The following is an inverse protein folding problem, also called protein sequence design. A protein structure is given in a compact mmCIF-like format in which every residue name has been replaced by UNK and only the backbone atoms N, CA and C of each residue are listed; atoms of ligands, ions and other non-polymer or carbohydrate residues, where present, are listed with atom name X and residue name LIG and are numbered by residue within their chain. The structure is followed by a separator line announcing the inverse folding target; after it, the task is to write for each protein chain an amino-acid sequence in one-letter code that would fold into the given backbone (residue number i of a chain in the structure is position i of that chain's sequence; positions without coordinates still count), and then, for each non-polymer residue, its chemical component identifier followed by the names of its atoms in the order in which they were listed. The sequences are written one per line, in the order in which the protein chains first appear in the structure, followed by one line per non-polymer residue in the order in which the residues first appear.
data_IF_937015343416
#
_entry.id   IF_937015343416
#
_cell.length_a   1.000
_cell.length_b   1.000
_cell.length_c   1.000
_cell.angle_alpha   90.00
_cell.angle_beta   90.00
_cell.angle_gamma   90.00
#
_symmetry.space_group_name_H-M   'P 1'
#
loop_
_entity.id
_entity.type
_entity.pdbx_description
1 polymer ?
#
# COMPACT_ATOMS: atom_id res chain seq x y z
N UNK A 1 -29.28 43.95 -58.57
CA UNK A 1 -28.82 44.27 -56.94
C UNK A 1 -28.89 42.92 -56.64
N UNK A 2 -30.00 41.88 -56.88
CA UNK A 2 -30.21 40.64 -56.59
C UNK A 2 -28.75 39.38 -55.96
N UNK A 3 -28.27 39.55 -57.05
CA UNK A 3 -26.90 38.56 -57.47
C UNK A 3 -26.10 38.69 -55.91
N UNK A 4 -26.11 40.13 -55.49
CA UNK A 4 -25.34 40.58 -54.05
C UNK A 4 -25.78 40.05 -52.96
N UNK A 5 -27.01 39.89 -52.93
CA UNK A 5 -27.47 39.59 -51.39
C UNK A 5 -27.50 38.23 -51.83
N UNK A 6 -28.09 37.15 -52.56
CA UNK A 6 -27.93 35.45 -52.69
C UNK A 6 -26.49 35.39 -52.02
N UNK A 7 -25.10 36.15 -52.64
CA UNK A 7 -23.80 35.98 -51.98
C UNK A 7 -23.60 36.04 -50.61
N UNK A 8 -24.07 37.33 -50.31
CA UNK A 8 -23.88 37.59 -49.01
C UNK A 8 -24.63 36.47 -47.91
N UNK A 9 -25.85 35.91 -48.13
CA UNK A 9 -26.64 34.84 -47.97
C UNK A 9 -25.89 33.50 -47.55
N UNK A 10 -25.46 33.14 -48.87
CA UNK A 10 -24.49 32.22 -48.93
C UNK A 10 -23.09 31.98 -48.22
N UNK A 11 -22.82 33.49 -47.77
CA UNK A 11 -21.57 33.51 -47.06
C UNK A 11 -21.80 32.79 -45.38
N UNK A 12 -22.56 34.28 -45.41
CA UNK A 12 -23.08 34.14 -43.70
C UNK A 12 -23.52 32.16 -43.36
N UNK A 13 -24.72 31.52 -44.13
CA UNK A 13 -24.79 30.21 -44.19
C UNK A 13 -23.87 29.88 -44.00
N UNK A 14 -22.64 29.67 -44.56
CA UNK A 14 -21.50 29.01 -44.58
C UNK A 14 -20.89 29.38 -43.00
N UNK A 15 -20.76 30.61 -42.92
CA UNK A 15 -19.71 31.01 -41.66
C UNK A 15 -20.65 30.32 -40.68
N UNK A 16 -21.54 30.53 -40.50
CA UNK A 16 -22.49 29.52 -39.74
C UNK A 16 -22.35 28.50 -38.91
N UNK A 17 -22.21 27.70 -40.71
CA UNK A 17 -21.84 25.83 -40.29
C UNK A 17 -20.27 25.59 -39.76
N UNK A 18 -19.66 27.00 -40.40
CA UNK A 18 -18.16 27.00 -39.75
C UNK A 18 -18.03 27.07 -38.18
N UNK A 19 -18.72 27.56 -37.74
CA UNK A 19 -19.25 28.07 -36.22
C UNK A 19 -19.51 26.85 -35.29
N UNK A 20 -21.04 26.38 -35.89
CA UNK A 20 -21.30 25.42 -35.53
C UNK A 20 -20.39 23.76 -35.23
N UNK A 21 -19.54 23.71 -36.26
CA UNK A 21 -18.16 22.62 -36.66
C UNK A 21 -17.16 22.79 -35.06
N UNK A 22 -16.83 24.20 -35.31
CA UNK A 22 -15.49 24.19 -33.94
C UNK A 22 -16.41 24.68 -32.69
N UNK A 23 -17.39 24.39 -32.54
CA UNK A 23 -18.15 24.46 -31.29
C UNK A 23 -18.66 22.83 -30.99
N UNK A 24 -18.80 22.24 -31.78
CA UNK A 24 -19.13 20.74 -31.98
C UNK A 24 -17.72 19.85 -31.65
N UNK A 25 -17.16 20.45 -32.18
CA UNK A 25 -15.02 19.82 -32.26
C UNK A 25 -14.66 20.09 -30.75
N UNK A 26 -14.98 21.50 -30.24
CA UNK A 26 -14.40 21.97 -28.98
C UNK A 26 -15.49 20.87 -27.65
N UNK A 27 -16.65 20.44 -27.79
CA UNK A 27 -17.64 19.89 -27.24
C UNK A 27 -16.50 18.41 -27.07
N UNK A 28 -16.74 17.63 -28.09
CA UNK A 28 -16.12 16.57 -28.11
C UNK A 28 -14.05 16.12 -27.92
N UNK A 29 -13.86 17.30 -27.38
CA UNK A 29 -12.52 17.32 -27.09
C UNK A 29 -12.60 17.58 -25.71
N UNK A 30 -13.43 18.10 -25.25
CA UNK A 30 -13.89 18.45 -23.99
C UNK A 30 -14.40 16.95 -23.17
N UNK A 31 -15.18 16.55 -23.77
CA UNK A 31 -15.49 14.81 -23.47
C UNK A 31 -14.58 13.59 -23.62
N UNK A 32 -13.48 13.58 -24.35
CA UNK A 32 -12.42 13.22 -24.35
C UNK A 32 -11.25 13.04 -23.06
N UNK A 33 -11.04 14.20 -22.46
CA UNK A 33 -10.08 14.26 -21.19
C UNK A 33 -10.71 13.26 -19.66
N UNK A 34 -11.96 12.76 -20.15
CA UNK A 34 -12.56 12.57 -18.68
C UNK A 34 -11.98 11.16 -17.87
N UNK A 35 -11.36 10.59 -19.05
CA UNK A 35 -11.21 8.72 -19.39
C UNK A 35 -9.26 9.20 -18.26
N UNK A 36 -8.71 10.32 -18.32
CA UNK A 36 -7.45 10.62 -17.82
C UNK A 36 -7.25 9.59 -16.35
N UNK A 37 -7.96 9.93 -15.57
CA UNK A 37 -8.45 9.43 -14.03
C UNK A 37 -8.10 7.86 -14.18
N UNK A 38 -8.12 6.87 -15.02
CA UNK A 38 -8.39 5.46 -14.41
C UNK A 38 -6.94 5.13 -14.33
N UNK A 39 -6.30 5.52 -14.72
CA UNK A 39 -4.71 4.87 -14.42
C UNK A 39 -4.20 5.47 -13.21
N UNK A 40 -4.83 5.77 -12.44
CA UNK A 40 -4.04 6.19 -10.73
C UNK A 40 -4.50 5.16 -10.36
N UNK A 41 -4.45 3.98 -10.59
CA UNK A 41 -4.60 2.64 -9.72
C UNK A 41 -3.04 2.53 -8.80
N UNK A 42 -3.43 2.72 -7.46
CA UNK A 42 -2.18 3.44 -6.38
C UNK A 42 -2.11 1.91 -5.87
N UNK A 43 -1.40 1.17 -6.41
CA UNK A 43 -0.55 -0.20 -6.53
C UNK A 43 -0.85 -0.25 -4.79
N UNK A 44 -1.13 -0.97 -3.70
CA UNK A 44 -1.09 -1.36 -2.82
C UNK A 44 0.78 -1.95 -2.58
N UNK A 45 1.37 -1.21 -2.33
CA UNK A 45 2.56 -1.09 -1.90
C UNK A 45 2.26 -1.89 -0.71
N UNK A 46 2.99 -3.19 -0.59
CA UNK A 46 2.81 -4.28 0.79
C UNK A 46 3.99 -3.20 1.46
N UNK A 47 3.86 -2.60 2.52
CA UNK A 47 4.30 -1.51 3.25
C UNK A 47 4.42 -2.85 4.28
N UNK A 48 6.22 -3.20 4.72
CA UNK A 48 6.48 -4.04 5.96
C UNK A 48 5.86 -3.29 7.25
N UNK A 49 4.54 -3.69 7.60
CA UNK A 49 4.86 -2.82 9.05
C UNK A 49 5.33 -3.96 10.18
N UNK A 50 6.38 -3.35 11.02
CA UNK A 50 6.52 -4.10 12.29
C UNK A 50 8.23 -4.66 11.85
N UNK A 51 8.61 -4.92 13.01
CA UNK A 51 10.48 -5.56 12.89
C UNK A 51 9.82 -7.06 12.39
N UNK A 52 10.15 -7.04 11.08
CA UNK A 52 9.96 -8.42 10.77
C UNK A 52 11.34 -9.35 10.88
N UNK A 53 11.18 -10.52 11.98
CA UNK A 53 12.73 -10.79 12.18
C UNK A 53 12.84 -12.15 11.54
N UNK A 54 13.51 -12.81 11.15
CA UNK A 54 13.87 -13.91 10.48
C UNK A 54 13.55 -15.01 10.86
N UNK A 55 13.53 -16.07 10.68
CA UNK A 55 13.26 -17.30 11.65
C UNK A 55 14.25 -18.13 12.24
N UNK A 56 15.37 -17.89 11.82
CA UNK A 56 16.86 -18.00 12.03
C UNK A 56 17.20 -17.38 13.14
N UNK A 57 16.84 -15.96 14.03
CA UNK A 57 17.02 -15.38 14.97
C UNK A 57 16.36 -15.61 16.27
N UNK A 58 14.81 -16.01 15.75
CA UNK A 58 14.18 -16.62 16.40
C UNK A 58 14.74 -17.82 16.97
N UNK A 59 15.57 -18.58 16.39
CA UNK A 59 16.02 -20.00 17.28
C UNK A 59 17.60 -19.53 17.66
N UNK A 60 18.00 -17.83 17.88
CA UNK A 60 18.76 -17.52 18.42
C UNK A 60 18.15 -17.75 19.96
N UNK A 61 17.55 -17.38 20.04
CA UNK A 61 17.24 -17.17 21.86
C UNK A 61 16.33 -18.65 22.29
N UNK A 62 16.90 -18.80 23.55
CA UNK A 62 16.34 -19.76 24.44
C UNK A 62 15.82 -19.15 25.72
N UNK A 63 15.25 -19.77 26.47
CA UNK A 63 14.70 -19.93 27.02
C UNK A 63 15.45 -19.52 28.64
N UNK A 64 15.29 -18.69 29.65
CA UNK A 64 15.99 -18.23 30.71
C UNK A 64 17.08 -16.99 30.28
N UNK A 65 16.93 -16.77 29.03
CA UNK A 65 17.66 -15.03 28.75
C UNK A 65 17.23 -14.24 29.36
N UNK A 66 17.79 -12.99 29.53
CA UNK A 66 17.10 -11.96 30.12
C UNK A 66 16.71 -11.04 28.81
N UNK A 67 15.46 -10.30 29.40
CA UNK A 67 14.77 -9.80 28.21
C UNK A 67 15.38 -8.21 27.65
N UNK A 68 17.07 -7.57 27.73
CA UNK A 68 17.89 -7.11 27.82
C UNK A 68 18.19 -7.82 26.02
N UNK A 69 18.90 -9.32 26.74
CA UNK A 69 19.73 -10.23 25.65
C UNK A 69 18.58 -10.66 24.76
N UNK A 70 17.45 -10.84 24.79
CA UNK A 70 16.68 -11.02 23.42
C UNK A 70 16.07 -10.00 23.15
N UNK A 71 16.23 -8.56 23.70
CA UNK A 71 16.12 -7.41 22.79
C UNK A 71 17.18 -7.21 22.04
N UNK A 72 18.85 -7.46 21.87
CA UNK A 72 19.83 -7.26 21.39
C UNK A 72 19.59 -8.24 20.14
N UNK A 73 19.49 -9.10 20.38
CA UNK A 73 18.89 -10.19 19.26
C UNK A 73 17.79 -10.41 18.16
N UNK A 74 16.20 -10.21 18.95
CA UNK A 74 14.99 -9.95 17.97
C UNK A 74 14.58 -8.31 17.72
N UNK A 75 15.73 -7.46 18.11
CA UNK A 75 15.49 -5.88 18.50
C UNK A 75 13.94 -5.81 19.69
N UNK A 76 14.23 -4.36 19.80
CA UNK A 76 12.98 -4.01 20.77
C UNK A 76 11.52 -4.30 20.21
N UNK A 77 10.76 -4.88 21.29
CA UNK A 77 8.95 -5.15 20.68
C UNK A 77 8.70 -3.90 20.51
N UNK A 78 8.12 -3.32 18.92
CA UNK A 78 7.44 -2.38 18.56
C UNK A 78 5.90 -2.26 20.07
N UNK A 79 5.40 -3.27 19.77
CA UNK A 79 4.28 -3.53 20.76
C UNK A 79 4.59 -4.24 22.24
N UNK A 80 4.92 -3.17 23.04
CA UNK A 80 4.80 -3.51 24.54
C UNK A 80 3.45 -3.53 25.00
N UNK A 81 2.52 -4.26 25.67
CA UNK A 81 1.00 -3.70 25.82
C UNK A 81 1.48 -2.87 27.08
N UNK A 82 0.50 -1.83 27.44
CA UNK A 82 0.97 -0.83 28.48
C UNK A 82 0.59 -1.33 29.77
N UNK A 83 0.01 -2.78 30.05
CA UNK A 83 -0.86 -3.53 31.00
C UNK A 83 0.03 -4.82 31.02
N UNK A 84 0.92 -5.18 30.14
CA UNK A 84 1.39 -6.70 29.76
C UNK A 84 2.99 -6.78 29.59
N UNK A 85 3.85 -5.83 30.59
CA UNK A 85 5.40 -5.76 30.68
C UNK A 85 5.91 -6.62 30.65
N UNK A 86 5.14 -7.80 30.72
CA UNK A 86 6.09 -9.36 30.34
C UNK A 86 5.83 -10.13 29.64
N UNK A 87 4.57 -9.76 28.76
CA UNK A 87 4.59 -10.39 27.51
C UNK A 87 4.84 -9.64 26.31
N UNK A 88 5.85 -9.83 24.90
CA UNK A 88 6.75 -9.32 24.04
C UNK A 88 5.87 -9.70 22.58
N UNK A 89 5.50 -9.84 21.32
CA UNK A 89 4.98 -10.37 20.07
C UNK A 89 5.77 -9.61 19.55
N UNK A 90 6.18 -10.62 18.39
CA UNK A 90 6.99 -10.42 17.38
C UNK A 90 6.24 -11.33 15.79
N UNK A 91 6.22 -10.45 14.67
CA UNK A 91 5.99 -10.98 13.31
C UNK A 91 7.26 -11.68 12.68
N UNK A 92 7.30 -12.90 12.39
CA UNK A 92 8.48 -13.86 12.12
C UNK A 92 8.15 -14.00 10.18
N UNK A 93 9.03 -13.96 9.17
CA UNK A 93 8.28 -14.54 8.12
C UNK A 93 9.35 -16.02 8.10
N UNK A 94 8.81 -17.07 7.96
CA UNK A 94 9.38 -18.14 7.56
C UNK A 94 9.41 -18.70 5.51
N UNK A 95 10.23 -19.06 5.29
CA UNK A 95 10.24 -19.60 3.94
C UNK A 95 11.18 -20.80 3.87
N UNK A 96 10.62 -21.61 3.50
CA UNK A 96 11.04 -22.91 2.81
C UNK A 96 11.44 -23.46 1.89
N UNK A 97 12.68 -23.06 1.44
CA UNK A 97 13.35 -23.33 0.10
C UNK A 97 13.35 -22.02 -0.54
N UNK A 98 12.68 -21.95 -1.94
CA UNK A 98 12.15 -21.21 -3.02
C UNK A 98 10.65 -21.25 -3.03
N UNK A 99 9.80 -21.44 -1.75
CA UNK A 99 8.80 -21.44 -1.88
C UNK A 99 8.16 -19.84 -1.06
N UNK A 100 6.92 -19.77 -1.27
CA UNK A 100 6.25 -18.76 -0.52
C UNK A 100 6.36 -18.51 0.65
N UNK A 101 6.90 -16.94 1.22
CA UNK A 101 7.01 -16.57 2.45
C UNK A 101 5.76 -16.09 3.07
N UNK A 102 5.91 -17.29 4.10
CA UNK A 102 5.01 -17.28 5.25
C UNK A 102 4.89 -16.40 6.74
N UNK A 103 4.11 -15.52 7.19
CA UNK A 103 4.20 -14.92 7.80
C UNK A 103 3.56 -15.69 9.06
N UNK A 104 4.06 -15.45 10.19
CA UNK A 104 3.78 -16.05 11.61
C UNK A 104 4.13 -15.17 12.80
N UNK A 105 3.22 -15.25 13.83
CA UNK A 105 3.29 -14.45 15.25
C UNK A 105 4.23 -15.45 16.00
N UNK A 106 4.93 -14.79 16.99
CA UNK A 106 5.49 -15.68 18.20
C UNK A 106 5.10 -14.57 19.24
N UNK A 107 4.96 -14.89 20.61
CA UNK A 107 4.69 -14.09 22.02
C UNK A 107 5.48 -14.92 22.46
N UNK A 108 6.42 -13.79 23.10
CA UNK A 108 7.89 -14.44 24.06
C UNK A 108 6.93 -13.97 25.53
N UNK A 109 6.81 -14.66 26.28
CA UNK A 109 6.46 -14.49 28.11
C UNK A 109 7.94 -14.21 29.50
N UNK A 110 7.70 -13.11 29.77
CA UNK A 110 9.49 -12.88 30.98
C UNK A 110 8.57 -13.33 32.44
N UNK A 111 9.33 -13.26 33.29
CA UNK A 111 8.86 -13.50 34.40
C UNK A 111 10.42 -13.40 35.06
N UNK A 112 10.74 -12.42 36.17
CA UNK A 112 12.00 -11.83 36.71
C UNK A 112 13.14 -11.48 35.73
N UNK A 113 12.38 -10.90 34.37
CA UNK A 113 12.82 -10.25 33.28
C UNK A 113 13.78 -11.72 32.60
N UNK A 114 13.27 -12.48 32.73
CA UNK A 114 13.83 -13.73 31.93
C UNK A 114 12.77 -14.57 31.06
N UNK A 115 13.51 -15.13 30.00
CA UNK A 115 12.28 -15.44 28.93
C UNK A 115 11.78 -16.94 29.41
N UNK A 116 10.54 -17.17 30.02
CA UNK A 116 9.95 -18.53 30.52
C UNK A 116 8.94 -19.06 29.20
N UNK A 117 8.86 -18.58 28.62
CA UNK A 117 7.75 -19.45 27.30
C UNK A 117 7.71 -18.64 26.07
N UNK A 118 7.84 -19.46 25.10
CA UNK A 118 7.20 -18.72 24.13
C UNK A 118 6.69 -19.82 23.08
N UNK A 119 5.10 -19.31 22.64
CA UNK A 119 4.15 -19.33 22.46
C UNK A 119 4.06 -18.95 20.49
N UNK A 120 3.90 -19.99 19.60
CA UNK A 120 4.28 -19.52 18.24
C UNK A 120 2.38 -19.99 17.77
N UNK A 121 2.26 -19.15 17.22
CA UNK A 121 0.49 -18.60 17.06
C UNK A 121 0.56 -18.76 15.48
N UNK A 122 0.08 -20.06 15.03
CA UNK A 122 -0.32 -20.08 13.80
C UNK A 122 -1.03 -19.69 13.19
N UNK A 123 -0.42 -18.73 11.94
CA UNK A 123 -1.05 -18.19 10.85
C UNK A 123 -2.31 -19.10 9.80
#
# INVERSE_FOLDING_TARGET
MIANRNKIIRTYSMAKVLKTIQFSLFLIFCLSSLNACRYLSFAKIKTQQGNLIKQQELKKIKLGMHKTDVAIILGNSLITPTFQKNRWDYVFTYQKGEGPILVKRASLFFQNDKLVKIIKIPS
#
